data_IF_176898139217
#
_entry.id   IF_176898139217
#
_cell.length_a   1.000
_cell.length_b   1.000
_cell.length_c   1.000
_cell.angle_alpha   90.00
_cell.angle_beta   90.00
_cell.angle_gamma   90.00
#
_symmetry.space_group_name_H-M   'P 1'
#
loop_
_entity.id
_entity.type
_entity.pdbx_description
1 polymer ?
#
# COMPACT_ATOMS: atom_id res chain seq x y z
N UNK A 1 19.71 -38.67 -17.71
CA UNK A 1 19.34 -39.70 -17.03
C UNK A 1 20.00 -41.07 -16.18
N UNK A 2 19.29 -40.93 -15.16
CA UNK A 2 19.69 -41.51 -13.41
C UNK A 2 19.01 -40.76 -12.27
N UNK A 3 18.26 -41.15 -11.09
CA UNK A 3 17.45 -42.71 -11.58
C UNK A 3 17.11 -41.85 -9.96
N UNK A 4 15.50 -42.67 -9.44
CA UNK A 4 15.07 -42.23 -8.31
C UNK A 4 14.99 -42.12 -6.96
N UNK A 5 14.20 -42.42 -6.21
CA UNK A 5 13.24 -42.66 -5.20
C UNK A 5 13.90 -42.86 -3.76
N UNK A 6 13.02 -42.21 -2.82
CA UNK A 6 13.48 -42.43 -1.43
C UNK A 6 12.12 -41.83 -0.22
N UNK A 7 10.96 -42.09 -0.07
CA UNK A 7 10.07 -41.74 0.85
C UNK A 7 10.16 -42.20 1.87
N UNK A 8 10.01 -41.41 3.22
CA UNK A 8 9.59 -41.69 4.39
C UNK A 8 8.76 -41.05 5.02
N UNK A 9 7.80 -41.60 5.87
CA UNK A 9 6.52 -41.40 6.58
C UNK A 9 7.47 -40.90 8.04
N UNK A 10 6.46 -39.46 8.76
CA UNK A 10 6.79 -39.68 10.33
C UNK A 10 5.08 -39.15 10.48
N UNK A 11 4.61 -39.83 11.31
CA UNK A 11 3.39 -40.09 11.88
C UNK A 11 3.35 -38.88 13.40
N UNK A 12 2.01 -38.71 13.55
CA UNK A 12 1.58 -38.10 14.61
C UNK A 12 1.69 -37.90 16.15
N UNK A 13 1.63 -36.55 16.37
CA UNK A 13 0.58 -36.92 17.69
C UNK A 13 -0.40 -36.01 17.69
N UNK A 14 -1.58 -36.23 18.00
CA UNK A 14 -2.83 -35.80 18.52
C UNK A 14 -2.90 -35.56 20.29
N UNK A 15 -2.74 -34.56 21.27
CA UNK A 15 -4.02 -34.95 22.25
C UNK A 15 -4.64 -33.87 22.88
N UNK A 16 -6.02 -34.28 23.02
CA UNK A 16 -7.28 -33.69 23.08
C UNK A 16 -6.95 -33.44 24.58
N UNK A 17 -7.42 -32.34 25.09
CA UNK A 17 -7.77 -32.04 26.49
C UNK A 17 -9.04 -31.21 26.86
N UNK A 18 -10.28 -32.24 26.86
CA UNK A 18 -11.43 -32.16 27.43
C UNK A 18 -11.91 -32.01 28.92
N UNK A 19 -12.92 -31.04 29.35
CA UNK A 19 -13.78 -32.07 30.50
C UNK A 19 -13.60 -30.63 31.78
N UNK A 20 -14.76 -30.07 31.81
CA UNK A 20 -14.84 -29.19 33.12
C UNK A 20 -16.25 -28.61 33.38
N UNK A 21 -17.24 -29.11 33.31
CA UNK A 21 -18.78 -28.63 33.75
C UNK A 21 -18.98 -27.70 34.79
N UNK A 22 -19.64 -26.71 34.83
CA UNK A 22 -19.81 -25.84 35.97
C UNK A 22 -21.54 -25.54 35.49
N UNK A 23 -22.71 -26.05 35.78
CA UNK A 23 -24.00 -25.10 36.07
C UNK A 23 -24.64 -24.35 36.95
N UNK A 24 -25.47 -23.59 36.54
CA UNK A 24 -26.41 -22.99 37.95
C UNK A 24 -26.39 -21.69 37.87
N UNK A 25 -26.72 -20.19 38.35
CA UNK A 25 -28.58 -20.54 38.04
C UNK A 25 -29.25 -18.92 37.71
N UNK A 26 -30.06 -19.31 36.88
CA UNK A 26 -31.50 -18.69 36.40
C UNK A 26 -31.14 -17.12 37.97
N UNK A 27 -31.71 -15.86 36.78
CA UNK A 27 -32.16 -14.86 36.87
C UNK A 27 -33.39 -14.24 35.94
N UNK A 28 -34.50 -14.87 36.09
CA UNK A 28 -35.39 -14.10 35.08
C UNK A 28 -35.68 -12.17 35.64
N UNK A 29 -35.78 -11.48 34.79
CA UNK A 29 -36.91 -10.53 34.41
C UNK A 29 -36.69 -10.40 33.11
N UNK A 30 -38.03 -9.83 32.57
CA UNK A 30 -38.21 -9.96 31.06
C UNK A 30 -38.64 -7.91 30.67
N UNK A 31 -37.77 -7.97 29.74
CA UNK A 31 -38.13 -6.65 28.76
C UNK A 31 -38.55 -6.99 27.06
N UNK A 32 -39.45 -7.06 26.69
CA UNK A 32 -40.06 -7.37 25.26
C UNK A 32 -39.30 -5.98 24.52
N UNK A 33 -38.52 -6.10 23.20
CA UNK A 33 -38.97 -5.79 22.30
C UNK A 33 -37.69 -6.06 20.82
N UNK A 34 -38.37 -6.65 19.69
CA UNK A 34 -37.48 -7.36 18.37
C UNK A 34 -36.78 -6.31 17.54
N UNK A 35 -35.55 -6.81 17.19
CA UNK A 35 -34.95 -6.40 15.75
C UNK A 35 -33.41 -6.45 16.35
N UNK A 36 -33.40 -7.44 16.28
CA UNK A 36 -31.32 -7.87 16.27
C UNK A 36 -30.98 -7.91 14.83
N UNK A 37 -31.15 -6.76 14.15
CA UNK A 37 -30.94 -6.16 12.84
C UNK A 37 -29.85 -7.57 12.18
N UNK A 38 -29.72 -8.33 11.12
CA UNK A 38 -28.67 -8.70 10.18
C UNK A 38 -27.61 -7.63 10.18
N UNK A 39 -26.81 -8.56 9.94
CA UNK A 39 -25.24 -7.74 10.08
C UNK A 39 -25.40 -7.41 8.40
N UNK A 40 -25.74 -6.02 8.18
CA UNK A 40 -25.92 -5.15 7.26
C UNK A 40 -24.71 -5.69 6.37
N UNK A 41 -24.98 -6.17 4.91
CA UNK A 41 -24.28 -6.04 3.99
C UNK A 41 -23.71 -4.82 3.65
N UNK A 42 -22.32 -4.99 3.52
CA UNK A 42 -21.53 -3.81 3.39
C UNK A 42 -21.68 -3.93 1.60
N UNK A 43 -22.53 -3.21 1.39
CA UNK A 43 -23.13 -3.02 -0.38
C UNK A 43 -21.77 -2.06 -1.01
N UNK A 44 -21.00 -2.79 -1.76
CA UNK A 44 -20.05 -2.01 -2.28
C UNK A 44 -20.25 -0.70 -2.94
N UNK A 45 -19.80 0.27 -2.31
CA UNK A 45 -19.89 1.77 -3.25
C UNK A 45 -19.14 1.75 -4.13
N UNK A 46 -19.47 1.67 -5.43
CA UNK A 46 -18.54 1.38 -6.86
C UNK A 46 -18.07 2.46 -6.88
N UNK A 47 -17.65 3.70 -5.97
CA UNK A 47 -16.68 4.87 -6.01
C UNK A 47 -15.58 5.14 -5.03
N UNK A 48 -15.25 3.98 -4.04
CA UNK A 48 -14.49 3.85 -3.08
C UNK A 48 -13.52 3.03 -3.15
N UNK A 49 -13.85 2.60 -3.99
CA UNK A 49 -12.70 0.96 -4.41
C UNK A 49 -11.10 1.99 -4.94
N UNK A 50 -11.14 3.29 -5.83
CA UNK A 50 -10.03 3.50 -6.47
C UNK A 50 -9.46 4.52 -5.49
N UNK A 51 -9.95 5.48 -4.36
CA UNK A 51 -9.40 6.02 -3.46
C UNK A 51 -9.00 5.12 -2.40
N UNK A 52 -9.31 3.96 -1.98
CA UNK A 52 -8.97 2.38 -0.94
C UNK A 52 -7.35 2.05 -1.27
N UNK A 53 -7.34 1.74 -3.02
CA UNK A 53 -6.16 1.78 -3.28
C UNK A 53 -5.06 2.60 -3.47
N UNK A 54 -5.27 3.89 -3.50
CA UNK A 54 -4.54 5.19 -3.49
C UNK A 54 -4.22 4.98 -1.75
N UNK A 55 -4.87 4.62 -0.65
CA UNK A 55 -4.51 5.00 0.80
C UNK A 55 -3.99 3.34 0.75
N UNK A 56 -3.86 2.18 0.19
CA UNK A 56 -2.78 1.49 0.31
C UNK A 56 -1.47 1.70 -0.48
N UNK A 57 -1.53 1.70 -1.26
CA UNK A 57 -0.41 2.10 -2.24
C UNK A 57 0.45 3.66 -1.20
N UNK A 58 -0.29 4.39 -0.60
CA UNK A 58 0.32 5.36 -0.01
C UNK A 58 1.07 4.96 1.35
N UNK A 59 0.35 3.74 2.33
CA UNK A 59 0.68 3.48 3.39
C UNK A 59 2.10 2.36 2.79
N UNK A 60 1.81 1.86 1.66
CA UNK A 60 3.21 0.97 0.87
C UNK A 60 4.42 2.23 0.45
N UNK A 61 3.78 3.32 0.80
CA UNK A 61 5.29 4.47 0.20
C UNK A 61 5.45 4.95 1.57
N UNK A 62 4.75 4.96 2.40
CA UNK A 62 5.50 5.22 3.89
C UNK A 62 6.45 4.58 4.77
N UNK A 63 5.75 2.98 4.82
CA UNK A 63 6.48 1.90 4.75
C UNK A 63 7.90 1.81 4.30
N UNK A 64 8.02 2.05 3.13
CA UNK A 64 9.49 1.87 2.27
C UNK A 64 10.23 3.47 2.27
N UNK A 65 9.64 4.38 2.80
CA UNK A 65 10.42 5.80 2.90
C UNK A 65 10.99 5.31 4.31
N UNK A 66 9.91 5.11 5.48
CA UNK A 66 10.91 4.35 6.56
C UNK A 66 11.77 3.79 6.57
N UNK A 67 12.08 2.52 5.69
CA UNK A 67 13.33 1.52 5.51
C UNK A 67 14.50 2.59 4.68
N UNK A 68 13.86 3.31 4.14
CA UNK A 68 15.34 4.13 3.75
C UNK A 68 15.59 5.14 4.60
N UNK A 69 15.07 5.22 5.71
CA UNK A 69 14.86 6.23 6.80
C UNK A 69 14.66 8.01 6.52
N UNK A 70 13.79 8.10 5.53
CA UNK A 70 13.42 9.50 4.76
C UNK A 70 12.13 9.98 5.55
N UNK A 71 11.80 10.94 5.80
CA UNK A 71 10.41 11.77 6.27
C UNK A 71 9.77 12.06 4.99
N UNK A 72 9.06 11.73 4.78
CA UNK A 72 7.67 12.05 3.87
C UNK A 72 7.74 13.39 3.57
N UNK A 73 8.29 14.09 1.99
CA UNK A 73 8.15 15.52 1.91
C UNK A 73 6.95 15.52 1.84
N UNK A 74 6.73 17.13 2.01
CA UNK A 74 5.28 17.59 2.18
C UNK A 74 5.18 17.77 0.42
N UNK A 75 3.56 18.24 0.49
CA UNK A 75 3.29 17.99 -1.31
C UNK A 75 3.53 19.22 -1.57
N UNK A 76 4.17 19.73 -2.89
CA UNK A 76 4.66 20.87 -3.00
C UNK A 76 3.50 21.91 -3.24
N UNK A 77 4.06 23.28 -2.84
CA UNK A 77 2.91 23.88 -2.60
C UNK A 77 1.63 24.50 -3.79
N UNK A 78 2.35 24.24 -5.17
CA UNK A 78 2.27 24.39 -6.30
C UNK A 78 1.16 23.26 -6.82
N UNK A 79 1.07 22.21 -5.68
CA UNK A 79 0.48 20.97 -6.28
C UNK A 79 -0.93 21.22 -6.62
N UNK A 80 -1.38 20.54 -7.67
CA UNK A 80 -2.80 20.77 -7.96
C UNK A 80 -4.07 20.17 -6.90
N UNK A 81 -3.88 20.74 -5.79
CA UNK A 81 -4.93 20.80 -4.75
C UNK A 81 -6.45 21.54 -5.00
N UNK A 82 -6.81 22.03 -5.64
CA UNK A 82 -7.35 22.81 -6.48
C UNK A 82 -8.36 22.07 -7.44
N UNK A 83 -9.05 21.82 -7.18
CA UNK A 83 -9.71 21.44 -9.33
C UNK A 83 -10.70 22.44 -10.09
N UNK A 84 -10.29 22.77 -11.47
CA UNK A 84 -9.96 21.13 -11.95
C UNK A 84 -8.66 20.86 -12.05
N UNK A 85 -8.23 19.77 -11.95
CA UNK A 85 -6.67 19.54 -12.04
C UNK A 85 -6.54 19.10 -13.61
N UNK A 86 -5.68 19.88 -14.00
CA UNK A 86 -5.01 19.22 -15.74
C UNK A 86 -4.76 17.81 -15.44
N UNK A 87 -5.34 17.00 -16.15
CA UNK A 87 -5.04 15.62 -16.29
C UNK A 87 -3.50 14.92 -16.74
N UNK A 88 -3.62 16.33 -18.21
CA UNK A 88 -2.07 15.84 -18.55
C UNK A 88 -0.84 16.34 -17.54
N UNK A 89 -1.05 16.95 -16.46
CA UNK A 89 -0.20 17.30 -15.90
C UNK A 89 -0.03 15.70 -14.33
N UNK A 90 -1.22 15.27 -14.42
CA UNK A 90 -1.24 14.31 -13.45
C UNK A 90 -0.45 13.05 -14.35
N UNK A 91 -0.73 12.90 -15.46
CA UNK A 91 -0.27 11.66 -16.67
C UNK A 91 1.20 11.98 -16.72
N UNK A 92 2.05 13.04 -17.00
CA UNK A 92 3.11 13.23 -17.22
C UNK A 92 3.98 13.32 -15.52
N UNK A 93 3.10 13.75 -14.49
CA UNK A 93 4.01 13.54 -12.74
C UNK A 93 3.53 11.71 -12.96
N UNK A 94 2.92 10.69 -13.28
CA UNK A 94 2.97 9.69 -13.26
C UNK A 94 4.26 8.42 -14.27
N UNK A 95 4.21 9.43 -15.58
CA UNK A 95 5.31 8.69 -16.27
C UNK A 95 6.56 9.36 -15.72
N UNK A 96 7.06 10.52 -15.30
CA UNK A 96 8.27 10.78 -14.00
C UNK A 96 8.25 10.10 -13.18
N UNK A 97 7.51 9.48 -12.08
CA UNK A 97 7.27 8.48 -11.69
C UNK A 97 8.14 7.56 -12.06
N UNK A 98 7.30 6.92 -12.94
CA UNK A 98 8.02 5.73 -13.57
C UNK A 98 8.87 5.55 -14.65
N UNK A 99 9.44 6.64 -14.58
CA UNK A 99 10.52 6.91 -15.35
C UNK A 99 11.70 5.80 -15.55
N UNK A 100 12.51 5.20 -16.22
CA UNK A 100 13.21 4.16 -15.74
C UNK A 100 14.70 5.38 -14.80
N UNK A 101 15.44 4.36 -14.46
CA UNK A 101 16.47 5.44 -13.71
C UNK A 101 17.34 6.24 -14.56
N UNK A 102 17.64 7.18 -14.22
CA UNK A 102 18.22 8.05 -15.31
C UNK A 102 20.21 7.82 -15.49
N UNK A 103 20.42 7.38 -16.63
CA UNK A 103 21.96 6.22 -16.47
C UNK A 103 22.94 6.75 -15.94
N UNK A 104 22.49 8.43 -15.37
CA UNK A 104 24.00 9.30 -14.50
C UNK A 104 23.81 8.55 -13.36
N UNK A 105 22.89 7.55 -12.77
CA UNK A 105 22.60 7.28 -11.68
C UNK A 105 22.74 5.67 -11.07
N UNK A 106 24.38 5.18 -11.31
CA UNK A 106 24.17 4.12 -10.96
C UNK A 106 24.10 3.38 -9.31
N UNK A 107 23.61 2.36 -8.90
CA UNK A 107 23.76 1.80 -7.61
C UNK A 107 25.38 1.51 -7.03
N UNK A 108 25.91 2.01 -5.81
CA UNK A 108 27.08 1.78 -5.67
C UNK A 108 26.87 0.28 -5.41
N UNK A 109 28.50 -0.37 -5.56
CA UNK A 109 28.67 -1.55 -5.16
C UNK A 109 28.47 -2.46 -3.69
N UNK A 110 27.36 -1.68 -3.24
CA UNK A 110 27.18 -2.04 -1.51
C UNK A 110 25.80 -2.60 -1.87
N UNK A 111 25.38 -3.69 -0.77
CA UNK A 111 23.89 -4.14 -0.41
C UNK A 111 23.16 -3.15 -0.02
N UNK A 112 23.33 -2.10 1.17
CA UNK A 112 22.55 -0.88 1.18
C UNK A 112 22.25 -0.10 0.21
N UNK A 113 23.28 0.32 -0.96
CA UNK A 113 23.01 1.15 -2.24
C UNK A 113 22.04 0.17 -3.32
N UNK A 114 22.42 -0.61 -3.36
CA UNK A 114 21.21 -1.75 -3.93
C UNK A 114 19.97 -1.98 -3.05
N UNK A 115 19.81 -2.13 -1.85
CA UNK A 115 18.70 -2.13 -1.55
C UNK A 115 17.82 -0.67 -1.51
N UNK A 116 18.75 0.64 -1.16
CA UNK A 116 17.97 1.64 -1.35
C UNK A 116 17.67 2.03 -2.63
N UNK A 117 18.15 1.68 -3.95
CA UNK A 117 17.87 1.66 -5.23
C UNK A 117 17.16 0.95 -5.49
N UNK A 118 16.32 -0.42 -4.60
CA UNK A 118 15.54 -1.40 -5.10
C UNK A 118 13.98 -0.39 -4.39
N UNK A 119 14.25 -0.10 -2.96
CA UNK A 119 13.41 0.46 -2.32
C UNK A 119 12.38 1.92 -3.25
N UNK A 120 13.46 2.69 -3.81
CA UNK A 120 13.01 3.91 -4.86
C UNK A 120 11.91 3.08 -6.04
N UNK A 121 12.66 2.16 -6.34
CA UNK A 121 11.46 1.52 -7.21
C UNK A 121 10.11 0.98 -7.23
N UNK A 122 10.53 0.39 -5.70
CA UNK A 122 8.89 0.19 -5.02
C UNK A 122 7.81 1.55 -5.13
N UNK A 123 8.38 2.81 -4.37
CA UNK A 123 8.00 3.85 -4.27
C UNK A 123 7.64 4.83 -5.51
N UNK A 124 8.43 4.91 -6.46
CA UNK A 124 8.15 5.10 -7.82
C UNK A 124 7.15 4.46 -8.43
N UNK A 125 6.90 2.98 -8.31
CA UNK A 125 6.06 2.39 -8.79
C UNK A 125 4.62 2.53 -8.19
N UNK A 126 4.55 2.40 -6.98
CA UNK A 126 3.63 3.00 -6.00
C UNK A 126 2.87 4.95 -6.57
N UNK A 127 3.54 5.34 -6.42
CA UNK A 127 3.34 7.13 -6.78
C UNK A 127 2.84 7.06 -8.35
N UNK A 128 3.71 6.16 -9.31
CA UNK A 128 3.07 5.81 -10.43
C UNK A 128 1.68 6.00 -10.47
N UNK A 129 1.27 4.60 -10.07
CA UNK A 129 0.35 4.13 -9.86
C UNK A 129 -1.26 4.85 -9.10
N UNK A 130 -0.53 5.57 -8.20
CA UNK A 130 -1.55 6.51 -7.52
C UNK A 130 -1.91 7.44 -8.48
N UNK A 131 -0.96 8.36 -9.29
CA UNK A 131 -0.96 8.83 -10.42
C UNK A 131 -1.91 8.63 -11.31
N UNK A 132 -1.91 7.49 -11.71
CA UNK A 132 -2.93 6.80 -13.13
C UNK A 132 -4.20 6.98 -12.58
N UNK A 133 -4.49 5.88 -11.33
CA UNK A 133 -5.61 6.18 -10.85
C UNK A 133 -6.16 7.39 -10.31
N UNK A 134 -5.78 8.56 -10.20
CA UNK A 134 -5.97 10.11 -10.01
C UNK A 134 -6.41 11.06 -11.59
N UNK A 135 -6.00 10.05 -12.36
CA UNK A 135 -6.41 10.86 -13.78
C UNK A 135 -7.46 10.07 -14.27
N UNK A 136 -7.40 8.99 -13.75
CA UNK A 136 -8.44 7.86 -13.92
C UNK A 136 -9.83 8.84 -13.54
N UNK A 137 -9.89 9.05 -12.11
CA UNK A 137 -10.95 9.99 -11.48
C UNK A 137 -11.11 11.28 -12.52
N UNK A 138 -10.67 11.70 -13.55
CA UNK A 138 -10.65 12.82 -14.48
C UNK A 138 -10.35 14.03 -13.94
N UNK A 139 -9.59 14.22 -12.80
CA UNK A 139 -8.86 15.54 -12.10
C UNK A 139 -9.70 16.39 -11.55
N UNK A 140 -10.59 15.61 -10.86
CA UNK A 140 -11.46 16.89 -10.26
C UNK A 140 -11.51 15.76 -8.61
N UNK A 141 -10.73 15.16 -8.38
CA UNK A 141 -10.77 14.35 -7.36
C UNK A 141 -9.26 14.87 -6.73
N UNK A 142 -9.80 15.71 -5.75
CA UNK A 142 -8.54 16.51 -4.82
C UNK A 142 -7.85 15.68 -4.00
N UNK A 143 -8.42 14.72 -3.46
CA UNK A 143 -7.73 14.05 -2.67
C UNK A 143 -6.69 13.06 -3.31
N UNK A 144 -7.17 12.37 -4.49
CA UNK A 144 -6.09 11.47 -5.68
C UNK A 144 -5.13 12.30 -5.69
N UNK A 145 -5.69 13.67 -6.76
CA UNK A 145 -4.63 14.65 -6.79
C UNK A 145 -3.28 14.96 -5.91
N UNK A 146 -3.79 14.92 -4.65
CA UNK A 146 -2.62 15.22 -3.53
C UNK A 146 -2.07 14.37 -3.24
N UNK A 147 -2.55 13.22 -3.07
CA UNK A 147 -1.52 11.94 -2.93
C UNK A 147 -0.81 11.31 -4.19
N UNK A 148 -1.78 11.73 -4.99
CA UNK A 148 -0.33 11.59 -6.71
C UNK A 148 0.83 12.44 -6.49
N UNK A 149 0.85 13.87 -6.19
CA UNK A 149 1.79 15.17 -5.68
C UNK A 149 2.72 14.30 -4.67
N UNK A 150 1.84 14.20 -3.71
CA UNK A 150 2.60 13.48 -2.26
C UNK A 150 3.47 12.84 -2.85
N UNK A 151 3.14 11.62 -2.82
CA UNK A 151 3.65 10.46 -3.54
C UNK A 151 5.04 10.56 -4.78
N UNK A 152 4.51 11.45 -5.84
CA UNK A 152 5.83 12.09 -6.22
C UNK A 152 6.88 12.19 -5.57
N UNK A 153 6.79 13.45 -4.89
CA UNK A 153 7.81 14.20 -4.39
C UNK A 153 8.44 12.88 -3.47
N UNK A 154 8.02 12.03 -2.94
CA UNK A 154 8.42 10.52 -2.32
C UNK A 154 9.12 9.75 -2.97
N UNK A 155 8.74 9.50 -4.30
CA UNK A 155 9.60 9.02 -5.30
C UNK A 155 10.66 10.03 -5.75
N UNK A 156 11.12 10.97 -5.64
CA UNK A 156 12.13 11.94 -6.26
C UNK A 156 13.21 12.22 -4.94
N UNK A 157 12.51 12.07 -3.61
CA UNK A 157 13.62 11.92 -2.63
C UNK A 157 14.44 10.70 -2.74
N UNK A 158 13.59 9.65 -2.99
CA UNK A 158 13.82 8.27 -2.75
C UNK A 158 15.02 7.80 -4.40
N UNK A 159 14.57 8.87 -4.94
CA UNK A 159 15.82 8.90 -6.32
C UNK A 159 17.15 9.40 -5.90
N UNK A 160 17.17 10.41 -5.12
CA UNK A 160 18.08 10.82 -4.28
C UNK A 160 18.93 10.07 -3.33
N UNK A 161 17.85 9.46 -2.77
CA UNK A 161 19.02 8.48 -1.95
C UNK A 161 19.60 7.76 -2.51
N UNK A 162 18.70 7.01 -3.64
CA UNK A 162 19.71 5.92 -4.04
C UNK A 162 21.10 6.36 -4.87
N UNK A 163 21.00 7.62 -5.61
CA UNK A 163 21.81 8.19 -5.87
C UNK A 163 23.14 9.01 -5.16
N UNK A 164 22.99 9.61 -3.68
CA UNK A 164 23.81 9.65 -2.93
C UNK A 164 24.81 8.20 -2.58
N UNK A 165 24.25 7.24 -3.03
CA UNK A 165 25.32 5.97 -2.88
C UNK A 165 25.74 5.72 -3.71
N UNK A 166 26.49 6.35 -4.66
CA UNK A 166 27.24 6.43 -5.85
C UNK A 166 28.61 6.49 -5.33
#
# INVERSE_FOLDING_TARGET
MKAALGIVFGAGCALLIACGAGAQKVSRSPATSPGAAEPTSVSGQPSEAPRFEIDELDRQIDADLAKLRLARPPAPADSCVSPPCDPQRMSTAAGAANAPPEASCKPGRSDVCTDSCTLKDSICKSAGRICEIASQLGGNDSYANEKCASSSASCSAAKERCCACM
#
